data_IF_075237561668
#
_entry.id   IF_075237561668
#
_cell.length_a   1.000
_cell.length_b   1.000
_cell.length_c   1.000
_cell.angle_alpha   90.00
_cell.angle_beta   90.00
_cell.angle_gamma   90.00
#
_symmetry.space_group_name_H-M   'P 1'
#
loop_
_entity.id
_entity.type
_entity.pdbx_description
1 polymer ?
#
# COMPACT_ATOMS: atom_id res chain seq x y z
N UNK A 1 -9.03 11.26 -0.63
CA UNK A 1 -7.78 10.34 -0.21
C UNK A 1 -7.03 12.28 0.64
N UNK A 2 -7.69 11.62 1.86
CA UNK A 2 -7.08 12.69 2.76
C UNK A 2 -6.79 12.27 4.18
N UNK A 3 -7.23 11.24 5.07
CA UNK A 3 -7.20 10.59 5.73
C UNK A 3 -6.31 9.24 5.33
N UNK A 4 -6.01 8.62 6.60
CA UNK A 4 -5.40 7.47 7.05
C UNK A 4 -6.31 6.12 6.04
N UNK A 5 -7.97 6.76 7.18
CA UNK A 5 -8.60 5.15 6.61
C UNK A 5 -8.97 5.16 5.38
N UNK A 6 -8.57 6.69 4.25
CA UNK A 6 -9.23 6.31 2.99
C UNK A 6 -8.19 5.75 2.25
N UNK A 7 -7.25 6.20 2.28
CA UNK A 7 -5.80 5.12 2.06
C UNK A 7 -5.91 4.10 2.18
N UNK A 8 -6.53 3.66 3.82
CA UNK A 8 -6.24 1.83 3.86
C UNK A 8 -7.16 1.26 2.83
N UNK A 9 -8.45 2.21 2.79
CA UNK A 9 -9.37 1.00 2.01
C UNK A 9 -9.27 1.11 0.89
N UNK A 10 -8.56 2.19 0.36
CA UNK A 10 -7.59 2.44 -1.37
C UNK A 10 -6.73 1.75 -1.32
N UNK A 11 -6.20 1.49 -0.46
CA UNK A 11 -5.01 -0.01 -0.58
C UNK A 11 -5.65 -1.11 -0.58
N UNK A 12 -6.78 -1.75 0.56
CA UNK A 12 -7.01 -2.67 0.56
C UNK A 12 -8.11 -3.09 -0.56
N UNK A 13 -8.64 -2.19 -1.14
CA UNK A 13 -9.36 -2.31 -2.47
C UNK A 13 -8.39 -2.76 -3.43
N UNK A 14 -7.65 -2.11 -3.75
CA UNK A 14 -5.86 -2.36 -4.86
C UNK A 14 -5.58 -3.99 -4.60
N UNK A 15 -5.38 -4.20 -2.79
CA UNK A 15 -4.51 -5.60 -2.78
C UNK A 15 -5.77 -6.75 -3.30
N UNK A 16 -7.19 -6.67 -2.92
CA UNK A 16 -7.83 -7.65 -3.03
C UNK A 16 -8.32 -7.53 -4.80
N UNK A 17 -8.39 -6.38 -4.92
CA UNK A 17 -8.62 -6.32 -7.22
C UNK A 17 -7.43 -6.88 -7.75
N UNK A 18 -6.43 -6.54 -7.17
CA UNK A 18 -5.01 -6.63 -7.95
C UNK A 18 -4.68 -8.61 -7.86
N UNK A 19 -4.72 -9.08 -6.57
CA UNK A 19 -3.81 -9.81 -5.81
C UNK A 19 -5.19 -10.80 -5.54
N UNK A 20 -6.21 -10.95 -5.59
CA UNK A 20 -7.46 -11.35 -5.34
C UNK A 20 -7.99 -11.84 -3.74
N UNK A 21 -7.03 -11.12 -3.16
CA UNK A 21 -7.11 -11.57 -1.84
C UNK A 21 -8.43 -11.03 -1.29
N UNK A 22 -8.69 -11.63 -0.26
CA UNK A 22 -9.83 -11.76 0.96
C UNK A 22 -9.59 -10.74 1.51
N UNK A 23 -10.55 -9.29 1.85
CA UNK A 23 -10.78 -8.45 2.19
C UNK A 23 -10.67 -8.10 3.86
N UNK A 24 -10.90 -9.59 4.41
CA UNK A 24 -10.64 -9.87 5.62
C UNK A 24 -9.10 -10.32 6.23
N UNK A 25 -8.50 -10.54 5.84
CA UNK A 25 -7.03 -10.95 5.50
C UNK A 25 -6.25 -9.61 5.61
N UNK A 26 -6.81 -8.65 4.80
CA UNK A 26 -6.20 -7.12 4.65
C UNK A 26 -6.52 -6.65 5.64
N UNK A 27 -5.31 -6.59 7.22
CA UNK A 27 -5.63 -5.48 8.24
C UNK A 27 -4.62 -5.12 8.61
N UNK A 28 -4.25 -3.29 8.86
CA UNK A 28 -2.96 -2.70 9.12
C UNK A 28 -2.06 -3.82 9.68
N UNK A 29 -2.30 -4.68 10.72
CA UNK A 29 -0.96 -5.33 11.07
C UNK A 29 -0.31 -6.53 10.03
N UNK A 30 -1.18 -6.42 9.14
CA UNK A 30 -0.60 -7.83 7.86
C UNK A 30 0.53 -7.44 7.17
N UNK A 31 1.23 -8.38 7.33
CA UNK A 31 2.21 -8.95 6.88
C UNK A 31 2.04 -9.04 5.53
N UNK A 32 2.79 -8.07 4.26
CA UNK A 32 2.67 -8.30 2.94
C UNK A 32 3.46 -9.16 2.56
N UNK A 33 4.58 -9.55 2.81
CA UNK A 33 5.13 -10.93 2.37
C UNK A 33 5.13 -11.93 2.93
N UNK A 34 4.23 -12.09 4.12
CA UNK A 34 4.13 -13.48 5.52
C UNK A 34 2.71 -13.98 4.91
N UNK A 35 2.06 -12.67 5.45
CA UNK A 35 0.52 -13.34 5.94
C UNK A 35 -0.30 -12.93 4.22
N UNK A 36 0.17 -11.80 3.43
CA UNK A 36 -0.67 -11.82 2.37
C UNK A 36 -0.13 -12.15 0.68
N UNK A 37 1.21 -12.56 1.30
CA UNK A 37 2.18 -13.72 -0.08
C UNK A 37 2.51 -12.68 -1.09
N UNK A 38 2.63 -11.35 -0.58
CA UNK A 38 2.76 -10.95 -2.08
C UNK A 38 4.02 -10.76 -2.04
N UNK A 39 4.60 -11.15 -3.13
CA UNK A 39 5.84 -11.38 -3.94
C UNK A 39 6.63 -9.42 -4.35
N UNK A 40 7.69 -9.73 -4.50
CA UNK A 40 8.63 -8.73 -5.29
C UNK A 40 7.98 -7.84 -5.71
N UNK A 41 7.36 -8.57 -7.25
CA UNK A 41 7.11 -8.27 -8.61
C UNK A 41 5.49 -7.86 -8.48
N UNK A 42 4.89 -8.54 -7.33
CA UNK A 42 3.50 -7.94 -6.86
C UNK A 42 3.68 -6.58 -5.68
N UNK A 43 4.47 -6.29 -5.66
CA UNK A 43 5.21 -5.00 -4.47
C UNK A 43 5.20 -3.59 -5.70
N UNK A 44 5.86 -3.83 -7.17
CA UNK A 44 5.90 -3.01 -8.19
C UNK A 44 4.98 -2.96 -8.57
N UNK A 45 3.46 -4.07 -9.08
CA UNK A 45 2.19 -3.52 -9.33
C UNK A 45 1.79 -2.35 -8.22
N UNK A 46 1.76 -2.89 -7.19
CA UNK A 46 0.99 -1.88 -6.09
C UNK A 46 1.77 -0.94 -5.91
N UNK A 47 2.80 -0.76 -5.87
CA UNK A 47 3.47 0.77 -6.00
C UNK A 47 2.73 1.74 -7.20
N UNK A 48 2.72 1.15 -8.57
CA UNK A 48 2.26 1.96 -9.53
C UNK A 48 0.83 2.10 -9.83
N UNK A 49 -0.04 1.25 -9.11
CA UNK A 49 -1.62 1.31 -9.19
C UNK A 49 -1.14 2.59 -8.04
N UNK A 50 -0.83 2.51 -6.76
CA UNK A 50 -1.16 3.95 -5.67
C UNK A 50 -0.58 5.08 -6.65
N UNK A 51 0.18 4.66 -7.15
CA UNK A 51 0.91 6.02 -7.92
C UNK A 51 -0.23 6.97 -8.92
N UNK A 52 -0.70 5.80 -9.84
CA UNK A 52 -1.89 6.42 -10.31
C UNK A 52 -2.76 6.70 -9.17
N UNK A 53 -3.71 6.79 -8.47
CA UNK A 53 -4.47 7.23 -7.48
C UNK A 53 -3.89 8.54 -6.77
N UNK A 54 -2.82 8.18 -6.93
CA UNK A 54 -2.26 9.99 -5.51
C UNK A 54 -1.73 10.64 -6.55
N UNK A 55 -0.69 10.16 -7.37
CA UNK A 55 -0.32 10.89 -8.29
C UNK A 55 1.15 10.93 -7.56
N UNK A 56 1.55 10.44 -6.79
CA UNK A 56 2.85 10.49 -5.77
C UNK A 56 3.39 9.30 -6.26
N UNK A 57 4.85 9.40 -6.14
CA UNK A 57 5.82 8.11 -6.65
C UNK A 57 6.05 8.24 -5.51
N UNK A 58 6.13 6.89 -4.92
CA UNK A 58 6.91 6.11 -3.10
C UNK A 58 8.36 5.11 -3.88
N UNK A 59 9.28 5.90 -3.32
CA UNK A 59 10.80 6.08 -3.40
C UNK A 59 10.91 4.66 -3.54
N UNK A 60 11.63 3.63 -4.15
CA UNK A 60 12.19 2.24 -4.06
C UNK A 60 12.32 1.64 -2.86
N UNK A 61 13.93 2.51 -1.99
CA UNK A 61 13.86 2.51 -0.91
C UNK A 61 12.99 2.45 -0.07
N UNK A 62 12.02 3.55 0.02
CA UNK A 62 10.97 3.41 0.92
C UNK A 62 9.84 2.24 1.24
N UNK A 63 9.83 1.73 -0.30
CA UNK A 63 8.71 0.73 0.39
C UNK A 63 10.04 -0.49 0.32
N UNK A 64 10.81 -1.10 0.40
CA UNK A 64 11.77 -1.89 0.76
C UNK A 64 12.03 -1.98 2.38
N UNK A 65 11.83 -0.75 2.66
CA UNK A 65 11.29 -0.68 4.08
C UNK A 65 10.15 -1.28 4.71
N UNK A 66 8.80 -0.92 3.91
CA UNK A 66 7.68 -1.37 4.34
C UNK A 66 7.76 -2.63 4.42
N UNK A 67 6.89 -3.50 5.37
CA UNK A 67 6.31 -4.92 5.80
C UNK A 67 4.99 -5.06 5.92
N UNK A 68 4.78 -4.10 6.53
CA UNK A 68 2.91 -4.20 6.67
C UNK A 68 2.19 -3.24 5.89
N UNK A 69 0.53 -3.22 6.31
CA UNK A 69 -0.17 -3.23 5.05
C UNK A 69 -0.26 -1.69 5.76
N UNK A 70 -0.03 -1.25 7.54
CA UNK A 70 0.08 -0.30 7.82
C UNK A 70 1.50 0.71 7.90
N UNK A 71 2.53 0.12 7.12
CA UNK A 71 4.01 0.56 6.71
C UNK A 71 3.42 1.68 5.59
N UNK A 72 2.74 0.75 4.45
CA UNK A 72 2.29 1.61 3.18
C UNK A 72 1.51 2.68 3.04
N UNK A 73 0.26 2.39 4.60
CA UNK A 73 -0.71 3.37 4.86
C UNK A 73 0.33 4.95 5.29
N UNK A 74 1.24 4.75 6.21
CA UNK A 74 1.80 5.54 6.44
C UNK A 74 3.15 6.42 5.27
N UNK A 75 3.61 5.48 4.63
CA UNK A 75 4.02 5.48 3.67
C UNK A 75 3.27 6.64 2.59
N UNK A 76 1.83 6.41 2.14
CA UNK A 76 1.14 6.85 1.26
C UNK A 76 0.87 8.74 1.71
N UNK A 77 0.60 8.31 3.13
CA UNK A 77 0.07 9.10 4.15
C UNK A 77 1.08 10.59 4.52
N UNK A 78 2.12 9.69 4.19
CA UNK A 78 3.32 10.88 4.15
C UNK A 78 4.00 11.70 2.97
N UNK A 79 3.97 10.76 1.59
CA UNK A 79 3.42 11.42 0.95
C UNK A 79 2.57 12.20 0.28
N UNK A 80 1.27 12.23 0.21
CA UNK A 80 0.52 13.15 0.22
C UNK A 80 0.40 14.44 1.19
N UNK A 81 0.90 14.28 2.30
CA UNK A 81 0.74 15.17 3.37
C UNK A 81 2.18 16.46 3.30
N UNK A 82 3.07 15.19 2.59
CA UNK A 82 4.58 16.11 2.39
C UNK A 82 4.69 17.17 1.73
N UNK A 83 3.76 17.91 2.01
CA UNK A 83 4.42 19.74 1.62
C UNK A 83 5.80 20.01 1.13
N UNK A 84 5.95 20.36 -0.21
CA UNK A 84 7.08 20.84 -0.88
C UNK A 84 6.85 22.37 -0.92
#
# INVERSE_FOLDING_TARGET
MQTRDDIFNTLRDALVELFELEPERVTLDANLYQDLEIDSIDAVDLIDHIKRKTGKKIAADEFKSVRTVNDVVEAVYRLVHAHA
#
